data_IF_377586871301
#
_entry.id   IF_377586871301
#
_cell.length_a   1.000
_cell.length_b   1.000
_cell.length_c   1.000
_cell.angle_alpha   90.00
_cell.angle_beta   90.00
_cell.angle_gamma   90.00
#
_symmetry.space_group_name_H-M   'P 1'
#
loop_
_entity.id
_entity.type
_entity.pdbx_description
1 polymer ?
#
# COMPACT_ATOMS: atom_id res chain seq x y z
N UNK A 1 -5.53 -38.95 -4.70
CA UNK A 1 -6.22 -36.77 -4.82
C UNK A 1 -6.44 -37.02 -5.89
N UNK A 2 -7.02 -36.91 -7.29
CA UNK A 2 -6.68 -37.12 -8.38
C UNK A 2 -5.93 -35.61 -8.89
N UNK A 3 -5.26 -35.76 -10.08
CA UNK A 3 -4.04 -35.30 -10.46
C UNK A 3 -4.74 -33.58 -10.97
N UNK A 4 -5.85 -33.43 -11.12
CA UNK A 4 -6.92 -32.31 -11.37
C UNK A 4 -6.78 -31.36 -10.01
N UNK A 5 -7.28 -32.21 -9.04
CA UNK A 5 -7.48 -31.60 -7.68
C UNK A 5 -6.18 -31.11 -6.79
N UNK A 6 -4.54 -32.14 -7.67
CA UNK A 6 -3.78 -31.59 -6.90
C UNK A 6 -3.57 -30.21 -7.62
N UNK A 7 -3.09 -30.27 -9.03
CA UNK A 7 -3.06 -29.21 -9.66
C UNK A 7 -3.89 -27.54 -9.07
N UNK A 8 -5.09 -28.13 -8.73
CA UNK A 8 -5.81 -26.81 -8.52
C UNK A 8 -5.43 -26.38 -6.79
N UNK A 9 -5.23 -27.21 -6.04
CA UNK A 9 -4.68 -26.76 -4.96
C UNK A 9 -3.21 -25.89 -4.53
N UNK A 10 -2.21 -26.68 -5.89
CA UNK A 10 -1.38 -25.64 -5.91
C UNK A 10 -1.28 -24.29 -6.49
N UNK A 11 -1.80 -24.14 -7.78
CA UNK A 11 -2.16 -23.01 -8.10
C UNK A 11 -2.76 -21.96 -7.08
N UNK A 12 -3.89 -22.58 -6.15
CA UNK A 12 -4.57 -21.72 -5.06
C UNK A 12 -3.48 -21.31 -3.84
N UNK A 13 -2.68 -22.12 -3.66
CA UNK A 13 -1.63 -21.79 -2.72
C UNK A 13 -0.94 -20.70 -3.17
N UNK A 14 -0.14 -20.88 -4.67
CA UNK A 14 0.37 -20.21 -4.95
C UNK A 14 0.05 -18.29 -5.41
N UNK A 15 -1.59 -18.14 -5.76
CA UNK A 15 -2.26 -17.15 -5.91
C UNK A 15 -2.26 -16.82 -4.60
N UNK A 16 -2.81 -17.28 -3.21
CA UNK A 16 -2.61 -16.77 -2.20
C UNK A 16 -1.50 -16.30 -1.22
N UNK A 17 -0.23 -17.07 -1.41
CA UNK A 17 1.16 -16.16 -1.31
C UNK A 17 1.56 -15.03 -2.12
N UNK A 18 0.73 -14.72 -3.71
CA UNK A 18 1.30 -13.55 -4.42
C UNK A 18 0.44 -12.51 -3.55
N UNK A 19 -0.88 -12.65 -3.29
CA UNK A 19 -1.71 -11.76 -3.02
C UNK A 19 -1.40 -11.85 -1.26
N UNK A 20 -1.12 -12.41 -0.44
CA UNK A 20 -0.27 -12.20 0.99
C UNK A 20 0.98 -11.15 1.02
N UNK A 21 1.68 -11.14 -0.43
CA UNK A 21 2.70 -10.51 -0.69
C UNK A 21 2.20 -8.54 -0.78
N UNK A 22 1.20 -8.80 -1.06
CA UNK A 22 0.69 -7.22 -1.90
C UNK A 22 -0.25 -6.46 -0.86
N UNK A 23 -0.75 -7.18 0.17
CA UNK A 23 -1.25 -6.58 1.32
C UNK A 23 -0.22 -5.40 2.15
N UNK A 24 -0.09 -4.42 1.60
CA UNK A 24 -0.06 -3.19 2.47
C UNK A 24 -0.51 -3.05 3.10
N UNK A 25 -0.57 -3.22 4.86
CA UNK A 25 -1.19 -2.96 5.78
C UNK A 25 -1.58 -0.98 5.39
N UNK A 26 -2.72 -0.77 5.62
CA UNK A 26 -2.98 0.64 5.96
C UNK A 26 -3.16 1.65 6.80
N UNK A 27 -2.10 1.15 7.56
CA UNK A 27 -1.77 1.74 9.07
C UNK A 27 -0.06 2.48 8.75
N UNK A 28 -0.45 3.56 8.95
CA UNK A 28 1.20 4.33 8.99
C UNK A 28 1.84 3.52 10.05
N UNK A 29 3.14 3.01 9.27
CA UNK A 29 4.54 2.30 9.88
C UNK A 29 4.58 3.48 11.12
N UNK A 30 4.81 2.99 12.59
CA UNK A 30 5.15 3.65 13.75
C UNK A 30 7.31 3.88 12.99
N UNK A 31 6.83 5.38 12.77
CA UNK A 31 8.45 6.27 12.67
C UNK A 31 8.62 7.01 13.69
N UNK A 32 9.80 7.52 14.33
CA UNK A 32 10.25 7.58 15.79
C UNK A 32 10.13 9.56 15.55
N UNK A 33 9.39 10.14 16.50
CA UNK A 33 9.40 11.32 16.49
C UNK A 33 9.82 12.15 15.33
N UNK A 34 11.13 12.18 15.07
CA UNK A 34 12.07 12.98 14.16
C UNK A 34 11.85 12.83 12.67
N UNK A 35 11.21 11.47 12.63
CA UNK A 35 11.18 11.26 11.31
C UNK A 35 9.80 11.45 10.70
N UNK A 36 8.81 11.51 11.88
CA UNK A 36 7.15 12.06 11.99
C UNK A 36 7.20 12.98 11.29
N UNK A 37 7.95 14.23 11.84
CA UNK A 37 8.24 15.57 11.63
C UNK A 37 8.82 16.22 10.46
N UNK A 38 9.35 14.85 9.81
CA UNK A 38 10.21 15.32 8.58
C UNK A 38 9.27 14.96 7.39
N UNK A 39 8.34 13.54 7.39
CA UNK A 39 7.16 13.29 6.56
C UNK A 39 6.24 14.13 6.81
N UNK A 40 5.81 14.69 7.60
CA UNK A 40 4.46 15.99 8.22
C UNK A 40 4.65 17.36 7.65
N UNK A 41 6.37 17.48 7.53
CA UNK A 41 6.51 19.06 6.19
C UNK A 41 6.71 18.10 4.98
N UNK A 42 7.38 17.39 4.55
CA UNK A 42 7.15 17.05 2.89
C UNK A 42 5.51 16.77 2.36
N UNK A 43 4.91 16.20 3.14
CA UNK A 43 3.45 16.47 3.27
C UNK A 43 2.60 17.49 3.31
N UNK A 44 2.93 18.53 4.08
CA UNK A 44 2.39 19.90 4.02
C UNK A 44 2.97 20.94 2.79
N UNK A 45 4.27 20.32 2.33
CA UNK A 45 4.84 20.84 0.78
C UNK A 45 3.98 20.75 -0.46
N UNK A 46 3.46 18.88 -0.16
CA UNK A 46 2.86 18.62 -1.48
C UNK A 46 1.51 18.89 -1.36
N UNK A 47 0.62 19.51 -0.31
CA UNK A 47 -0.48 20.01 -0.07
C UNK A 47 -0.83 21.29 -0.40
N UNK A 48 0.60 21.83 -0.19
CA UNK A 48 0.33 23.10 -0.64
C UNK A 48 0.50 23.67 -2.15
N UNK A 49 0.98 22.37 -2.95
CA UNK A 49 1.30 22.38 -4.21
C UNK A 49 0.06 22.08 -5.39
N UNK A 50 -0.88 21.09 -4.57
CA UNK A 50 -1.81 20.31 -5.33
C UNK A 50 -3.33 21.18 -5.33
N UNK A 51 -2.94 22.17 -4.35
CA UNK A 51 -4.70 23.10 -3.69
C UNK A 51 -4.51 24.66 -4.62
N UNK A 52 -3.16 24.49 -5.44
CA UNK A 52 -3.55 26.24 -6.71
C UNK A 52 -4.79 25.58 -8.13
N UNK A 53 -4.82 24.50 -8.14
CA UNK A 53 -5.16 23.74 -9.41
C UNK A 53 -6.85 23.92 -9.57
N UNK A 54 -7.51 23.91 -8.45
CA UNK A 54 -8.56 24.33 -8.72
C UNK A 54 -9.54 25.70 -8.19
N UNK A 55 -9.25 26.42 -9.46
CA UNK A 55 -10.62 27.64 -9.23
C UNK A 55 -10.19 27.99 -11.05
N UNK A 56 -10.66 27.88 -11.96
CA UNK A 56 -11.51 29.28 -12.21
C UNK A 56 -13.35 29.11 -12.46
N UNK A 57 -13.42 30.27 -12.04
CA UNK A 57 -15.08 31.00 -12.40
C UNK A 57 -16.08 30.06 -12.11
#
# INVERSE_FOLDING_TARGET
MNRKKKINQILQKKLKQQNAKLHKSNKPRYVSKAERAKLEADEAQQTAAEGETQSPE
#
